data_IF_502509504999
#
_entry.id   IF_502509504999
#
_cell.length_a   1.000
_cell.length_b   1.000
_cell.length_c   1.000
_cell.angle_alpha   90.00
_cell.angle_beta   90.00
_cell.angle_gamma   90.00
#
_symmetry.space_group_name_H-M   'P 1'
#
loop_
_entity.id
_entity.type
_entity.pdbx_description
1 polymer ?
#
# COMPACT_ATOMS: atom_id res chain seq x y z
N UNK A 1 -4.51 -1.83 -15.48
CA UNK A 1 -3.30 -2.08 -16.30
C UNK A 1 -2.29 -3.35 -15.87
N UNK A 2 -2.39 -4.29 -16.63
CA UNK A 2 -1.35 -5.09 -16.30
C UNK A 2 0.01 -5.72 -15.96
N UNK A 3 0.24 -6.44 -15.30
CA UNK A 3 1.76 -6.67 -15.65
C UNK A 3 2.13 -7.33 -17.11
N UNK A 4 3.57 -7.03 -17.15
CA UNK A 4 4.13 -7.52 -18.37
C UNK A 4 4.74 -9.06 -18.10
N UNK A 5 5.25 -9.89 -18.97
CA UNK A 5 5.86 -11.15 -18.14
C UNK A 5 6.56 -10.90 -17.61
N UNK A 6 7.36 -10.05 -17.62
CA UNK A 6 9.09 -9.86 -16.96
C UNK A 6 8.93 -9.90 -15.59
N UNK A 7 7.62 -9.04 -15.30
CA UNK A 7 7.40 -7.92 -14.17
C UNK A 7 6.62 -9.21 -13.65
N UNK A 8 5.96 -10.04 -14.00
CA UNK A 8 5.48 -11.30 -13.19
C UNK A 8 6.80 -12.29 -12.87
N UNK A 9 7.97 -12.55 -13.77
CA UNK A 9 8.89 -13.16 -13.05
C UNK A 9 9.64 -12.83 -12.45
N UNK A 10 9.59 -11.05 -12.56
CA UNK A 10 10.53 -10.67 -11.33
C UNK A 10 9.80 -10.84 -10.04
N UNK A 11 8.61 -10.64 -9.77
CA UNK A 11 7.89 -11.16 -8.48
C UNK A 11 7.56 -12.39 -7.80
N UNK A 12 7.88 -13.17 -8.86
CA UNK A 12 8.19 -14.99 -8.67
C UNK A 12 9.43 -15.09 -8.15
N UNK A 13 10.30 -14.51 -8.34
CA UNK A 13 11.70 -14.84 -8.37
C UNK A 13 12.06 -13.87 -7.05
N UNK A 14 11.69 -13.08 -7.40
CA UNK A 14 12.55 -11.44 -5.80
C UNK A 14 11.37 -11.57 -4.86
N UNK A 15 9.89 -11.61 -5.02
CA UNK A 15 8.96 -11.45 -3.76
C UNK A 15 8.20 -10.39 -4.15
N UNK A 16 9.32 -9.29 -5.15
CA UNK A 16 8.22 -7.93 -5.43
C UNK A 16 8.62 -7.74 -6.50
N UNK A 17 7.87 -6.49 -7.20
CA UNK A 17 7.88 -5.93 -8.40
C UNK A 17 7.77 -4.40 -8.12
N UNK A 18 8.28 -3.38 -9.00
CA UNK A 18 8.12 -2.10 -8.92
C UNK A 18 8.95 -1.22 -9.97
N UNK A 19 8.89 0.04 -10.14
CA UNK A 19 7.50 0.48 -9.63
C UNK A 19 6.61 0.09 -11.18
N UNK A 20 5.30 0.22 -10.13
CA UNK A 20 4.10 0.19 -11.19
C UNK A 20 3.17 1.47 -10.76
N UNK A 21 2.90 2.01 -11.96
CA UNK A 21 2.34 3.58 -12.32
C UNK A 21 0.92 3.14 -12.36
N UNK A 22 -0.10 3.44 -10.89
CA UNK A 22 -1.22 3.26 -11.09
C UNK A 22 -2.51 4.38 -10.88
N UNK A 23 -1.68 5.36 -10.35
CA UNK A 23 -2.54 7.24 -10.36
C UNK A 23 -1.27 7.79 -10.62
N UNK A 24 -1.98 8.79 -11.84
CA UNK A 24 -1.26 9.92 -11.85
C UNK A 24 -0.60 10.64 -10.68
N UNK A 25 -0.47 12.10 -10.88
CA UNK A 25 0.12 13.11 -9.62
C UNK A 25 -0.95 13.70 -9.30
N UNK A 26 -2.06 14.02 -10.05
CA UNK A 26 -3.43 14.83 -10.04
C UNK A 26 -4.11 13.90 -8.78
N UNK A 27 -4.03 12.84 -9.07
CA UNK A 27 -4.78 11.74 -8.26
C UNK A 27 -4.18 11.24 -7.41
N UNK A 28 -3.11 11.45 -6.65
CA UNK A 28 -2.17 10.97 -5.85
C UNK A 28 -2.06 12.55 -4.95
N UNK A 29 -2.27 13.63 -5.33
CA UNK A 29 -2.47 15.08 -4.67
C UNK A 29 -3.47 15.07 -3.74
N UNK A 30 -4.23 14.46 -4.69
CA UNK A 30 -6.03 14.18 -4.18
C UNK A 30 -5.92 13.13 -3.03
N UNK A 31 -5.49 12.01 -2.91
CA UNK A 31 -5.94 11.00 -2.29
C UNK A 31 -4.91 11.89 -0.99
N UNK A 32 -3.82 12.56 -0.55
CA UNK A 32 -2.97 13.41 -0.19
C UNK A 32 -3.70 14.64 0.63
N UNK A 33 -4.59 15.20 -0.60
CA UNK A 33 -5.56 16.20 0.46
C UNK A 33 -6.49 15.92 0.95
N UNK A 34 -7.06 14.32 0.64
CA UNK A 34 -8.41 13.81 1.80
C UNK A 34 -7.87 13.28 2.90
N UNK A 35 -6.39 12.72 3.20
CA UNK A 35 -5.95 12.24 3.96
C UNK A 35 -5.65 13.54 5.21
N UNK A 36 -5.25 14.35 4.62
CA UNK A 36 -4.55 15.70 5.33
C UNK A 36 -5.68 16.09 6.49
N UNK A 37 -7.32 16.31 5.27
CA UNK A 37 -7.72 16.82 5.22
C UNK A 37 -8.84 15.82 6.72
N UNK A 38 -8.51 14.56 6.86
CA UNK A 38 -8.83 14.29 7.80
C UNK A 38 -7.97 13.89 8.83
N UNK A 39 -6.91 14.36 9.12
CA UNK A 39 -5.59 14.76 9.89
C UNK A 39 -6.28 15.85 10.61
N UNK A 40 -6.99 17.25 9.89
CA UNK A 40 -7.08 18.15 10.49
C UNK A 40 -8.31 18.13 11.29
N UNK A 41 -9.35 17.20 10.29
CA UNK A 41 -10.53 17.53 11.56
C UNK A 41 -10.27 16.24 12.94
N UNK A 42 -9.20 15.08 12.96
CA UNK A 42 -9.29 14.72 13.86
C UNK A 42 -7.87 15.80 14.89
N UNK A 43 -7.92 16.75 14.67
CA UNK A 43 -6.98 17.81 15.57
C UNK A 43 -5.36 17.77 14.96
N UNK A 44 -5.35 17.25 14.02
CA UNK A 44 -3.73 17.25 13.15
C UNK A 44 -2.59 16.27 13.21
N UNK A 45 -3.44 15.03 13.62
CA UNK A 45 -2.95 14.06 13.66
C UNK A 45 -3.97 12.78 13.16
N UNK A 46 -4.32 11.69 12.37
CA UNK A 46 -4.82 10.68 12.63
C UNK A 46 -5.01 9.95 13.43
N UNK A 47 -6.04 9.67 14.22
CA UNK A 47 -6.04 8.57 15.44
C UNK A 47 -5.83 7.05 14.76
N UNK A 48 -5.12 6.55 16.05
CA UNK A 48 -4.44 5.30 15.54
C UNK A 48 -5.89 4.07 15.09
N UNK A 49 -7.00 4.40 15.51
CA UNK A 49 -8.27 3.46 15.27
C UNK A 49 -8.63 4.08 13.83
N UNK A 50 -7.92 5.15 13.17
CA UNK A 50 -8.30 5.06 11.60
C UNK A 50 -7.28 5.18 10.39
N UNK A 51 -5.95 4.20 11.57
CA UNK A 51 -4.89 3.58 10.50
C UNK A 51 -5.11 2.64 9.85
N UNK A 52 -6.02 1.61 10.36
CA UNK A 52 -6.04 0.37 10.19
C UNK A 52 -7.35 -0.01 9.76
N UNK A 53 -7.65 -0.95 8.20
CA UNK A 53 -8.40 -0.88 7.89
C UNK A 53 -9.48 0.18 7.31
N UNK A 54 -8.91 1.51 7.23
CA UNK A 54 -8.81 2.73 6.91
C UNK A 54 -10.16 2.52 5.42
N UNK A 55 -10.13 2.10 4.42
CA UNK A 55 -10.77 1.80 3.51
C UNK A 55 -12.61 1.11 3.94
N UNK A 56 -12.40 1.18 5.13
CA UNK A 56 -13.93 0.74 5.77
C UNK A 56 -14.45 2.19 6.32
N UNK A 57 -13.49 3.17 6.41
CA UNK A 57 -13.92 4.75 7.24
C UNK A 57 -13.76 5.45 5.83
N UNK A 58 -12.97 5.71 5.18
CA UNK A 58 -12.59 6.79 4.01
C UNK A 58 -13.13 5.90 2.56
N UNK A 59 -14.32 6.82 1.91
CA UNK A 59 -14.79 6.29 0.66
C UNK A 59 -13.83 6.45 -0.70
N UNK A 60 -12.77 7.91 -0.40
CA UNK A 60 -11.84 7.58 -1.46
C UNK A 60 -10.63 6.74 -1.41
N UNK A 61 -10.68 5.61 -0.28
CA UNK A 61 -9.51 5.06 -0.01
C UNK A 61 -10.29 3.51 -0.60
N UNK A 62 -11.78 3.42 -0.25
CA UNK A 62 -12.27 1.98 -0.79
C UNK A 62 -12.24 1.99 -2.39
N UNK A 63 -12.34 4.03 -3.24
CA UNK A 63 -12.37 3.94 -4.07
C UNK A 63 -10.93 3.47 -4.80
N UNK A 64 -10.15 4.03 -4.24
CA UNK A 64 -8.65 3.57 -4.42
C UNK A 64 -8.21 2.06 -4.36
N UNK A 65 -8.99 1.20 -3.75
CA UNK A 65 -8.50 -0.19 -3.63
C UNK A 65 -9.65 -0.82 -4.41
N UNK A 66 -10.51 -0.63 -5.45
CA UNK A 66 -11.23 -0.95 -6.17
C UNK A 66 -10.48 -0.64 -7.58
N UNK A 67 -10.10 0.16 -7.75
CA UNK A 67 -9.43 0.96 -9.09
C UNK A 67 -8.76 -0.44 -9.96
N UNK A 68 -9.12 -0.75 -11.03
CA UNK A 68 -8.77 -1.62 -11.65
C UNK A 68 -7.23 -1.89 -12.21
N UNK A 69 -6.54 -0.44 -11.87
CA UNK A 69 -5.17 -0.01 -12.21
C UNK A 69 -4.53 -0.65 -10.92
N UNK A 70 -4.68 -0.81 -9.41
CA UNK A 70 -4.27 -1.84 -8.82
C UNK A 70 -4.98 -2.77 -8.84
N UNK A 71 -5.99 -3.79 -8.65
CA UNK A 71 -6.52 -4.47 -8.62
C UNK A 71 -6.19 -5.46 -10.07
N UNK A 72 -6.02 -5.10 -11.14
CA UNK A 72 -5.28 -5.64 -12.12
C UNK A 72 -3.92 -6.60 -12.23
N UNK A 73 -3.18 -5.88 -11.39
CA UNK A 73 -2.08 -6.73 -11.31
C UNK A 73 -2.16 -7.60 -10.11
N UNK A 74 -2.95 -7.39 -9.17
CA UNK A 74 -2.95 -8.03 -7.75
C UNK A 74 -3.35 -9.76 -8.66
N UNK A 75 -4.62 -9.38 -9.44
CA UNK A 75 -5.35 -10.50 -9.77
C UNK A 75 -4.46 -11.05 -10.70
N UNK A 76 -3.62 -11.11 -11.18
CA UNK A 76 -2.29 -11.27 -11.87
C UNK A 76 -1.66 -12.42 -10.97
N UNK A 77 -1.28 -12.03 -10.13
CA UNK A 77 -0.77 -12.48 -9.05
C UNK A 77 -0.91 -13.45 -8.14
N UNK A 78 -1.69 -13.22 -7.89
CA UNK A 78 -2.68 -14.12 -7.05
C UNK A 78 -4.68 -15.00 -7.16
N UNK A 79 -4.46 -14.42 -8.31
CA UNK A 79 -5.85 -14.76 -8.81
C UNK A 79 -6.88 -13.82 -8.80
N UNK A 80 -8.27 -13.90 -8.96
CA UNK A 80 -9.43 -13.14 -9.17
C UNK A 80 -10.50 -13.40 -7.83
N UNK A 81 -9.80 -14.03 -7.20
CA UNK A 81 -10.90 -14.37 -5.72
C UNK A 81 -10.13 -13.43 -4.38
N UNK A 82 -10.22 -12.17 -4.63
CA UNK A 82 -9.64 -11.02 -3.51
C UNK A 82 -10.44 -10.78 -2.60
N UNK A 83 -9.98 -10.69 -1.50
CA UNK A 83 -10.42 -10.08 -0.30
C UNK A 83 -9.06 -9.04 0.32
N UNK A 84 -9.56 -8.17 0.15
CA UNK A 84 -9.07 -6.70 1.12
C UNK A 84 -9.23 -6.85 2.46
N UNK A 85 -7.87 -7.51 2.89
CA UNK A 85 -7.29 -8.32 4.53
C UNK A 85 -7.79 -6.59 5.31
N UNK A 86 -6.59 -5.96 4.80
CA UNK A 86 -6.45 -4.67 5.36
C UNK A 86 -5.65 -3.25 4.43
N UNK A 87 -5.91 -2.02 4.96
CA UNK A 87 -5.42 -0.60 4.32
C UNK A 87 -5.12 -0.34 5.57
N UNK A 88 -3.56 0.33 5.68
CA UNK A 88 -2.60 1.06 6.59
C UNK A 88 -2.37 2.08 6.02
N UNK A 89 -2.78 3.80 6.79
CA UNK A 89 -1.82 4.30 6.80
C UNK A 89 0.06 4.49 7.27
N UNK A 90 0.83 4.26 6.06
CA UNK A 90 1.86 4.61 6.77
C UNK A 90 2.44 6.01 6.80
N UNK A 91 2.74 6.62 8.20
CA UNK A 91 2.83 8.16 7.97
C UNK A 91 4.05 8.24 9.03
N UNK A 92 5.07 8.87 8.35
CA UNK A 92 6.34 8.86 9.40
C UNK A 92 6.19 9.90 9.06
N UNK A 93 6.54 11.24 10.66
CA UNK A 93 6.67 12.63 10.99
C UNK A 93 8.08 13.04 10.66
N UNK A 94 8.83 13.77 9.89
CA UNK A 94 9.65 14.49 9.70
C UNK A 94 10.90 14.03 10.96
N UNK A 95 11.97 13.63 10.78
CA UNK A 95 13.18 13.38 12.13
C UNK A 95 12.63 12.20 12.50
N UNK A 96 11.67 11.53 12.58
CA UNK A 96 10.92 10.29 13.53
C UNK A 96 12.12 8.93 13.44
N UNK A 97 12.64 9.01 14.58
CA UNK A 97 13.57 8.04 14.53
C UNK A 97 12.64 6.46 14.72
N UNK A 98 11.75 6.00 14.36
CA UNK A 98 10.65 5.57 14.09
C UNK A 98 11.15 4.58 12.85
N UNK A 99 11.39 2.65 13.20
CA UNK A 99 11.05 2.42 11.86
C UNK A 99 10.30 1.07 12.11
N UNK A 100 10.39 0.13 10.97
CA UNK A 100 9.36 -0.97 11.38
C UNK A 100 11.04 -2.08 10.83
N UNK A 101 10.63 -3.39 11.46
CA UNK A 101 11.91 -4.18 11.31
C UNK A 101 11.91 -5.15 10.22
N UNK A 102 12.41 -5.89 9.94
CA UNK A 102 12.26 -6.79 8.78
C UNK A 102 11.09 -7.92 9.03
N UNK A 103 10.33 -7.88 8.48
CA UNK A 103 9.26 -9.12 8.80
C UNK A 103 8.49 -9.61 7.22
N UNK A 104 7.52 -10.62 7.64
CA UNK A 104 6.85 -10.95 6.39
C UNK A 104 5.69 -10.60 6.65
N UNK A 105 4.71 -10.03 6.17
CA UNK A 105 3.21 -9.61 6.52
C UNK A 105 2.49 -11.19 6.80
N UNK A 106 2.82 -12.09 6.29
CA UNK A 106 1.69 -13.50 6.28
C UNK A 106 1.96 -14.27 7.75
N UNK A 107 3.31 -14.00 8.00
CA UNK A 107 3.52 -14.18 9.43
C UNK A 107 2.87 -13.68 10.59
N UNK A 108 2.06 -12.84 10.63
CA UNK A 108 1.04 -12.30 11.60
C UNK A 108 -0.34 -12.54 11.03
N UNK A 109 -0.97 -12.58 10.18
CA UNK A 109 -2.08 -12.59 9.82
C UNK A 109 -3.24 -13.86 9.52
N UNK A 110 -2.10 -14.99 10.53
CA UNK A 110 -3.07 -16.23 10.42
C UNK A 110 -3.73 -17.14 9.67
N UNK A 111 -3.52 -16.77 7.92
CA UNK A 111 -4.33 -17.17 6.82
C UNK A 111 -3.81 -18.06 6.66
N UNK A 112 -5.08 -19.19 6.15
CA UNK A 112 -5.02 -20.35 5.47
C UNK A 112 -4.46 -20.79 4.28
N UNK A 113 -4.08 -19.40 3.81
CA UNK A 113 -3.40 -19.12 1.90
C UNK A 113 -2.19 -18.73 2.40
N UNK A 114 -1.24 -19.09 1.55
CA UNK A 114 0.10 -18.28 1.06
C UNK A 114 -0.09 -17.32 0.42
N UNK A 115 -0.94 -17.33 -0.89
CA UNK A 115 -1.46 -16.19 -1.56
C UNK A 115 -2.13 -15.10 -1.13
N UNK A 116 -1.23 -14.37 -0.26
CA UNK A 116 -0.80 -12.61 0.18
C UNK A 116 0.12 -12.21 -0.57
N UNK A 117 -0.41 -10.60 -0.65
CA UNK A 117 0.61 -9.65 -1.73
C UNK A 117 0.25 -8.61 -1.06
N UNK A 118 0.85 -7.70 -1.06
CA UNK A 118 0.79 -6.10 -0.10
C UNK A 118 1.37 -5.12 -1.55
N UNK A 119 0.28 -4.64 -1.80
CA UNK A 119 0.08 -3.13 -2.85
C UNK A 119 0.56 -1.81 -1.90
N UNK A 120 1.77 -1.58 -1.83
CA UNK A 120 2.36 -0.81 -0.89
C UNK A 120 2.33 0.62 -2.27
N UNK A 121 1.07 1.82 -1.83
CA UNK A 121 0.93 2.79 -2.78
C UNK A 121 1.71 4.07 -1.93
N UNK A 122 2.47 5.16 -2.98
CA UNK A 122 3.21 6.22 -2.05
C UNK A 122 2.21 7.24 -2.74
N UNK A 123 2.23 8.15 -1.47
CA UNK A 123 1.13 9.30 -1.57
C UNK A 123 2.65 10.39 -1.61
N UNK A 124 3.52 10.06 -1.08
CA UNK A 124 4.48 11.68 -1.42
C UNK A 124 5.84 10.90 -1.66
N UNK A 125 6.75 11.36 -1.82
CA UNK A 125 8.04 10.76 -2.73
C UNK A 125 8.70 9.92 -1.76
N UNK A 126 8.97 8.49 -1.81
CA UNK A 126 9.45 7.76 -0.90
C UNK A 126 10.62 7.42 -1.14
N UNK A 127 12.15 7.93 -0.78
CA UNK A 127 13.05 7.81 -0.80
C UNK A 127 13.90 7.57 0.42
N UNK A 128 15.22 7.20 0.27
CA UNK A 128 16.40 6.72 1.29
C UNK A 128 16.22 7.52 2.46
N UNK A 129 15.92 9.01 2.14
CA UNK A 129 16.61 9.59 2.79
C UNK A 129 15.18 10.28 3.78
N UNK A 130 14.01 10.13 2.92
CA UNK A 130 12.82 9.87 4.19
C UNK A 130 12.29 8.84 4.47
N UNK A 131 13.34 7.68 4.69
CA UNK A 131 12.38 5.98 5.21
C UNK A 131 11.69 5.32 4.44
N UNK A 132 12.04 5.30 2.90
CA UNK A 132 11.24 4.48 1.97
C UNK A 132 11.49 3.17 2.69
N UNK A 133 9.99 2.05 2.15
CA UNK A 133 10.33 0.59 1.99
C UNK A 133 11.95 0.07 1.47
N UNK A 134 11.93 -0.70 2.37
CA UNK A 134 13.56 -1.39 1.67
C UNK A 134 12.91 -3.02 2.00
N UNK A 135 13.17 -3.86 0.80
CA UNK A 135 12.59 -5.17 0.90
C UNK A 135 14.13 -6.31 0.33
N UNK A 136 13.70 -7.19 0.63
CA UNK A 136 15.32 -8.29 0.72
C UNK A 136 14.54 -9.37 -0.59
N UNK A 137 15.17 -9.42 -1.46
CA UNK A 137 14.98 -10.08 -2.55
C UNK A 137 15.13 -11.82 -2.15
N UNK A 138 14.29 -12.56 -2.90
CA UNK A 138 14.04 -14.26 -2.55
C UNK A 138 13.10 -14.47 -1.74
#
# INVERSE_FOLDING_TARGET
MSLNQDQVFQYEREGYVFPIDVLTPAEVATCRESLEAAEMESGGKLPPAYRAKSHLLFKWLDDVIRDRRVLDPIEQLIGPNILCWNTIFWIKDASSESFVSWHQDNTYWGLSSDKVVTAWLALSPAQTENGCMRVMPG
#
